data_IF_061454890560
#
_entry.id   IF_061454890560
#
_cell.length_a   1.000
_cell.length_b   1.000
_cell.length_c   1.000
_cell.angle_alpha   90.00
_cell.angle_beta   90.00
_cell.angle_gamma   90.00
#
_symmetry.space_group_name_H-M   'P 1'
#
loop_
_entity.id
_entity.type
_entity.pdbx_description
1 polymer ?
#
# COMPACT_ATOMS: atom_id res chain seq x y z
N UNK A 1 4.99 -10.11 -13.85
CA UNK A 1 4.00 -10.90 -14.20
C UNK A 1 4.00 -12.22 -13.31
N UNK A 2 3.22 -11.70 -12.60
CA UNK A 2 2.74 -12.71 -10.69
C UNK A 2 1.36 -11.87 -10.45
N UNK A 3 1.09 -10.71 -10.70
CA UNK A 3 -0.26 -10.25 -10.47
C UNK A 3 -1.42 -11.54 -11.15
N UNK A 4 -1.50 -11.98 -12.01
CA UNK A 4 -2.52 -12.74 -12.83
C UNK A 4 -2.51 -14.10 -11.69
N UNK A 5 -1.46 -14.85 -11.66
CA UNK A 5 -1.41 -16.15 -10.60
C UNK A 5 -2.28 -16.31 -9.75
N UNK A 6 -2.27 -14.80 -8.95
CA UNK A 6 -2.95 -14.48 -7.82
C UNK A 6 -4.84 -14.30 -8.36
N UNK A 7 -4.85 -13.82 -9.31
CA UNK A 7 -6.33 -13.52 -9.61
C UNK A 7 -6.84 -15.00 -10.09
N UNK A 8 -5.82 -16.05 -10.91
CA UNK A 8 -6.55 -17.01 -11.54
C UNK A 8 -6.51 -17.85 -9.98
N UNK A 9 -5.99 -18.46 -9.22
CA UNK A 9 -6.23 -18.98 -8.14
C UNK A 9 -7.60 -18.13 -7.31
N UNK A 10 -7.84 -16.89 -7.39
CA UNK A 10 -8.87 -16.31 -6.12
C UNK A 10 -10.51 -17.13 -7.47
N UNK A 11 -10.38 -17.00 -8.91
CA UNK A 11 -11.19 -17.00 -9.85
C UNK A 11 -11.77 -18.25 -9.63
N UNK A 12 -10.63 -19.57 -9.61
CA UNK A 12 -10.89 -20.51 -9.76
C UNK A 12 -11.53 -21.42 -8.14
N UNK A 13 -10.96 -20.31 -7.18
CA UNK A 13 -11.66 -20.76 -6.41
C UNK A 13 -12.68 -20.16 -6.01
N UNK A 14 -13.52 -19.17 -6.26
CA UNK A 14 -14.63 -18.70 -5.96
C UNK A 14 -15.47 -18.80 -7.17
N UNK A 15 -15.53 -19.03 -8.22
CA UNK A 15 -15.94 -19.44 -9.74
C UNK A 15 -16.75 -18.13 -9.69
N UNK A 16 -15.50 -16.75 -9.80
CA UNK A 16 -15.76 -15.45 -10.43
C UNK A 16 -14.83 -15.80 -11.42
N UNK A 17 -15.11 -14.75 -12.44
CA UNK A 17 -14.57 -14.54 -13.52
C UNK A 17 -13.63 -13.62 -13.37
N UNK A 18 -12.21 -13.98 -14.04
CA UNK A 18 -10.75 -13.31 -13.42
C UNK A 18 -10.71 -11.50 -13.48
N UNK A 19 -11.54 -11.07 -13.90
CA UNK A 19 -11.79 -9.87 -14.48
C UNK A 19 -12.78 -9.45 -13.50
N UNK A 20 -13.51 -10.02 -12.60
CA UNK A 20 -14.55 -9.87 -11.75
C UNK A 20 -13.67 -9.66 -9.96
N UNK A 21 -12.44 -10.59 -10.50
CA UNK A 21 -11.47 -10.57 -9.34
C UNK A 21 -10.64 -9.06 -9.08
N UNK A 22 -9.88 -8.93 -10.54
CA UNK A 22 -9.02 -7.73 -10.68
C UNK A 22 -9.80 -6.50 -10.47
N UNK A 23 -10.98 -6.35 -10.78
CA UNK A 23 -12.09 -5.10 -10.82
C UNK A 23 -12.26 -5.14 -8.97
N UNK A 24 -12.71 -6.06 -8.31
CA UNK A 24 -12.85 -6.20 -6.52
C UNK A 24 -11.60 -6.06 -6.49
N UNK A 25 -10.54 -6.75 -6.32
CA UNK A 25 -8.91 -6.24 -5.79
C UNK A 25 -8.55 -4.82 -6.14
N UNK A 26 -8.62 -3.96 -7.27
CA UNK A 26 -8.77 -3.06 -7.59
C UNK A 26 -9.65 -1.89 -6.68
N UNK A 27 -10.48 -2.14 -6.49
CA UNK A 27 -11.89 -1.27 -5.72
C UNK A 27 -11.48 -1.61 -4.24
N UNK A 28 -10.66 -2.89 -4.05
CA UNK A 28 -10.12 -2.88 -2.87
C UNK A 28 -9.37 -2.24 -2.19
N UNK A 29 -7.70 -2.27 -3.21
CA UNK A 29 -6.79 -1.30 -2.81
C UNK A 29 -7.10 0.20 -3.12
N UNK A 30 -8.32 1.08 -3.83
CA UNK A 30 -8.57 2.09 -3.68
C UNK A 30 -8.99 2.22 -2.78
N UNK A 31 -9.80 1.47 -2.09
CA UNK A 31 -10.46 1.98 -0.49
C UNK A 31 -9.06 1.95 0.90
N UNK A 32 -8.40 1.11 0.50
CA UNK A 32 -7.27 0.83 1.54
C UNK A 32 -6.58 2.74 1.36
N UNK A 33 -6.77 3.14 -0.01
CA UNK A 33 -5.73 4.37 0.19
C UNK A 33 -6.58 5.71 0.49
N UNK A 34 -7.69 5.12 -0.07
CA UNK A 34 -9.09 6.36 0.83
C UNK A 34 -8.93 6.22 2.56
N UNK A 35 -9.09 5.11 2.99
CA UNK A 35 -8.82 5.24 4.58
C UNK A 35 -7.15 5.35 5.27
N UNK A 36 -6.32 5.20 4.24
CA UNK A 36 -5.29 5.74 4.57
C UNK A 36 -5.16 7.49 4.34
N UNK A 37 -6.01 7.79 4.03
CA UNK A 37 -6.11 9.87 3.37
C UNK A 37 -6.74 10.16 4.87
N UNK A 38 -7.91 9.13 4.73
CA UNK A 38 -8.77 9.87 6.16
C UNK A 38 -8.67 9.34 7.16
N UNK A 39 -8.24 8.28 7.64
CA UNK A 39 -7.67 8.25 9.34
C UNK A 39 -6.36 7.99 9.34
N UNK A 40 -5.29 7.75 8.22
CA UNK A 40 -3.92 7.64 8.89
C UNK A 40 -3.48 6.49 9.17
N UNK A 41 -4.19 5.44 8.75
CA UNK A 41 -3.99 4.53 8.55
C UNK A 41 -4.79 3.18 8.40
N UNK A 42 -4.24 2.21 7.77
CA UNK A 42 -5.21 0.79 7.55
C UNK A 42 -4.36 -0.43 7.60
N UNK A 43 -5.10 -1.24 8.68
CA UNK A 43 -4.35 -2.57 8.75
C UNK A 43 -4.93 -3.84 7.74
N UNK A 44 -4.72 -4.78 7.15
CA UNK A 44 -4.47 -5.73 6.65
C UNK A 44 -4.24 -6.88 7.17
N UNK A 45 -5.37 -7.89 8.12
CA UNK A 45 -4.79 -8.70 8.73
C UNK A 45 -4.35 -9.75 8.17
N UNK A 46 -3.35 -10.23 8.63
CA UNK A 46 -2.22 -11.41 7.92
C UNK A 46 -1.39 -10.72 6.97
N UNK A 47 -1.35 -9.86 6.79
CA UNK A 47 0.01 -8.68 5.68
C UNK A 47 0.72 -7.71 6.59
N UNK A 48 -0.23 -6.58 7.66
CA UNK A 48 0.10 -5.69 8.16
C UNK A 48 -0.33 -4.75 8.25
N UNK A 49 0.23 -3.14 8.44
CA UNK A 49 -0.17 -2.00 8.89
C UNK A 49 0.54 -1.19 7.64
N UNK A 50 -0.69 -0.40 7.00
CA UNK A 50 0.19 1.05 6.38
C UNK A 50 -0.23 2.28 7.25
N UNK A 51 0.74 3.29 7.52
CA UNK A 51 0.35 4.39 8.34
C UNK A 51 1.35 5.38 7.90
N UNK A 52 0.16 6.38 7.68
CA UNK A 52 0.32 7.98 6.59
C UNK A 52 1.48 8.82 7.76
N UNK A 53 1.97 8.91 7.84
CA UNK A 53 3.95 9.67 8.49
C UNK A 53 3.76 11.12 8.26
N UNK A 54 4.25 12.02 9.23
CA UNK A 54 4.07 13.23 8.68
C UNK A 54 5.87 13.16 8.58
N UNK A 55 7.05 13.41 7.72
CA UNK A 55 8.21 13.57 8.02
C UNK A 55 8.37 14.83 7.87
N UNK A 56 9.15 15.77 8.60
CA UNK A 56 9.91 16.65 9.03
C UNK A 56 10.53 17.20 7.63
N UNK A 57 10.75 18.83 7.55
CA UNK A 57 11.78 19.11 6.58
C UNK A 57 12.91 18.65 6.88
N UNK A 58 13.97 18.42 6.30
CA UNK A 58 15.14 18.11 6.72
C UNK A 58 16.76 18.58 5.66
N UNK A 59 17.51 18.95 6.18
CA UNK A 59 19.06 19.29 5.36
C UNK A 59 19.48 17.94 5.10
N UNK A 60 19.57 17.48 4.04
CA UNK A 60 20.02 16.90 3.02
C UNK A 60 21.29 16.97 1.77
N UNK A 61 22.45 16.68 2.17
CA UNK A 61 23.36 17.50 1.15
C UNK A 61 23.98 19.22 0.40
N UNK A 62 23.14 19.49 1.46
CA UNK A 62 23.48 21.24 1.70
C UNK A 62 22.02 21.94 1.01
N UNK A 63 20.59 20.67 0.56
CA UNK A 63 19.67 21.31 -0.11
C UNK A 63 18.87 21.18 1.55
N UNK A 64 17.69 22.25 1.57
CA UNK A 64 16.27 21.95 2.13
C UNK A 64 15.30 20.84 1.80
N UNK A 65 15.20 19.70 1.85
CA UNK A 65 14.20 18.94 2.21
C UNK A 65 12.92 19.53 2.47
N UNK A 66 11.76 19.29 1.98
CA UNK A 66 10.79 20.34 2.43
C UNK A 66 9.87 18.91 3.15
N UNK A 67 8.72 19.55 4.37
CA UNK A 67 8.27 18.12 5.17
C UNK A 67 7.27 17.52 3.82
N UNK A 68 7.69 15.89 4.47
CA UNK A 68 5.98 15.01 3.49
C UNK A 68 5.66 14.42 4.17
N UNK A 69 4.39 13.30 3.59
CA UNK A 69 3.84 12.36 3.99
C UNK A 69 4.59 11.05 3.62
N UNK A 70 4.58 10.23 4.03
CA UNK A 70 5.09 9.19 3.77
C UNK A 70 4.46 8.02 4.05
N UNK A 71 3.81 6.90 3.32
CA UNK A 71 3.60 5.73 3.67
C UNK A 71 4.45 4.78 4.26
N UNK A 72 4.43 4.39 5.56
CA UNK A 72 5.15 3.50 5.95
C UNK A 72 4.59 1.59 6.47
N UNK A 73 5.42 1.07 6.13
CA UNK A 73 4.46 -0.38 6.24
C UNK A 73 5.36 -0.84 7.93
N UNK A 74 4.35 -1.91 8.49
CA UNK A 74 4.78 -2.26 9.31
C UNK A 74 4.31 -4.36 9.37
N UNK A 75 5.07 -4.87 10.02
CA UNK A 75 4.37 -6.12 9.71
C UNK A 75 3.66 -6.78 11.25
N UNK A 76 3.40 -5.86 11.92
CA UNK A 76 2.78 -5.76 13.17
C UNK A 76 1.58 -6.84 13.19
N UNK A 77 1.53 -7.68 14.25
CA UNK A 77 -0.23 -8.56 14.46
C UNK A 77 -1.34 -7.57 14.37
N UNK A 78 -2.15 -7.61 13.49
CA UNK A 78 -2.93 -6.79 13.86
C UNK A 78 -4.33 -7.68 14.35
N UNK A 79 -5.36 -6.99 15.08
CA UNK A 79 -6.21 -6.89 15.88
C UNK A 79 -7.34 -6.19 15.31
N UNK A 80 -7.88 -6.98 14.47
CA UNK A 80 -9.37 -5.95 13.50
C UNK A 80 -9.19 -7.22 12.24
N UNK A 81 -10.15 -6.23 11.78
CA UNK A 81 -10.90 -6.53 10.47
C UNK A 81 -10.99 -5.74 9.60
N UNK A 82 -10.61 -4.49 9.42
CA UNK A 82 -10.88 -3.32 8.80
C UNK A 82 -10.32 -3.37 7.10
N UNK A 83 -10.06 -4.09 7.13
CA UNK A 83 -10.04 -4.66 5.34
C UNK A 83 -10.92 -5.46 4.96
N UNK A 84 -11.44 -6.03 5.39
CA UNK A 84 -12.78 -6.55 4.96
C UNK A 84 -14.15 -6.05 5.24
N UNK A 85 -14.36 -4.60 5.94
CA UNK A 85 -14.76 -4.11 5.96
C UNK A 85 -15.22 -3.18 4.99
N UNK A 86 -13.56 -2.50 4.88
CA UNK A 86 -13.24 -1.97 3.23
C UNK A 86 -13.33 -2.84 2.04
N UNK A 87 -13.05 -3.82 2.27
CA UNK A 87 -13.48 -4.49 0.82
C UNK A 87 -14.87 -4.67 0.81
N UNK A 88 -15.50 -5.13 1.66
CA UNK A 88 -17.21 -5.58 2.04
C UNK A 88 -17.41 -3.67 1.03
N UNK A 89 -17.06 -2.62 1.17
CA UNK A 89 -17.80 -1.85 0.97
C UNK A 89 -17.27 -1.09 -0.18
N UNK A 90 -16.66 -1.47 -0.91
CA UNK A 90 -16.40 -1.00 -2.25
C UNK A 90 -16.64 -2.10 -3.10
N UNK A 91 -16.34 -3.37 -3.05
CA UNK A 91 -16.36 -4.46 -4.42
C UNK A 91 -17.75 -5.14 -4.44
N UNK A 92 -19.05 -4.60 -3.81
CA UNK A 92 -20.37 -5.08 -3.31
C UNK A 92 -20.39 -6.42 -3.62
N UNK A 93 -19.80 -7.38 -3.55
CA UNK A 93 -19.87 -8.95 -2.64
C UNK A 93 -20.77 -8.81 -1.65
N UNK A 94 -20.99 -10.15 -1.90
CA UNK A 94 -21.43 -10.61 -0.26
C UNK A 94 -20.46 -11.53 0.45
N UNK A 95 -21.05 -11.16 1.64
CA UNK A 95 -19.63 -11.53 2.93
C UNK A 95 -18.96 -13.30 3.03
N UNK A 96 -19.79 -14.10 2.27
CA UNK A 96 -18.89 -15.07 2.37
C UNK A 96 -17.61 -14.76 0.89
N UNK A 97 -18.31 -14.91 0.32
CA UNK A 97 -17.51 -14.33 -1.40
C UNK A 97 -16.14 -13.61 -1.17
N UNK A 98 -16.58 -12.13 -0.30
CA UNK A 98 -15.67 -11.13 0.15
C UNK A 98 -14.66 -11.77 1.09
N UNK A 99 -14.99 -12.44 2.63
CA UNK A 99 -13.93 -13.05 3.16
C UNK A 99 -13.05 -14.31 2.53
N UNK A 100 -13.64 -15.04 1.86
CA UNK A 100 -12.74 -16.24 0.83
C UNK A 100 -12.10 -15.20 -0.13
N UNK A 101 -12.45 -14.75 -0.72
CA UNK A 101 -11.50 -13.84 -1.69
C UNK A 101 -10.20 -12.94 -0.89
N UNK A 102 -10.79 -12.10 0.20
CA UNK A 102 -9.08 -11.84 1.49
C UNK A 102 -8.39 -12.78 1.58
N UNK A 103 -9.05 -13.77 1.84
CA UNK A 103 -8.11 -15.08 2.60
C UNK A 103 -7.28 -15.51 1.70
N UNK A 104 -7.60 -15.68 0.13
CA UNK A 104 -7.01 -16.01 -0.49
C UNK A 104 -5.98 -15.10 -1.17
N UNK A 105 -6.37 -13.64 -1.23
CA UNK A 105 -5.22 -12.73 -1.46
C UNK A 105 -4.10 -12.65 -0.51
N UNK A 106 -4.39 -12.86 0.87
CA UNK A 106 -3.25 -12.99 2.09
C UNK A 106 -2.84 -13.93 1.59
N UNK A 107 -3.25 -15.14 1.40
CA UNK A 107 -2.03 -16.60 0.92
C UNK A 107 -1.69 -16.05 -0.20
N UNK A 108 -1.57 -15.65 -1.24
CA UNK A 108 -0.61 -15.12 -2.06
C UNK A 108 0.27 -14.10 -1.66
N UNK A 109 -0.25 -13.24 -0.87
CA UNK A 109 1.09 -12.38 -0.34
C UNK A 109 1.70 -13.39 0.65
N UNK A 110 1.42 -14.04 1.46
CA UNK A 110 2.86 -14.67 2.11
C UNK A 110 3.41 -15.51 1.22
N UNK A 111 2.94 -16.01 0.52
CA UNK A 111 3.85 -17.06 -0.64
C UNK A 111 4.74 -16.71 -1.29
N UNK A 112 4.31 -14.81 -1.92
CA UNK A 112 5.34 -14.25 -2.43
C UNK A 112 6.62 -13.58 -1.13
N UNK A 113 6.04 -13.48 -0.72
CA UNK A 113 7.21 -12.98 0.86
C UNK A 113 7.78 -14.38 0.77
N UNK A 114 7.40 -15.29 1.17
CA UNK A 114 8.48 -16.46 1.27
C UNK A 114 9.38 -16.65 0.44
N UNK A 115 8.55 -16.26 -1.35
CA UNK A 115 9.48 -16.74 -2.52
C UNK A 115 10.57 -16.01 -2.26
N UNK A 116 10.27 -14.37 -1.84
CA UNK A 116 11.23 -13.55 -1.99
C UNK A 116 10.88 -12.55 -3.34
N UNK A 117 9.70 -13.40 -3.76
CA UNK A 117 8.55 -12.72 -4.95
C UNK A 117 8.27 -11.56 -5.04
N UNK A 118 8.24 -10.49 -5.78
CA UNK A 118 7.37 -9.26 -5.97
C UNK A 118 6.14 -9.66 -5.48
N UNK A 119 5.27 -8.64 -4.91
CA UNK A 119 3.75 -8.85 -4.61
C UNK A 119 3.18 -7.59 -4.48
N UNK A 120 2.47 -6.72 -5.31
CA UNK A 120 1.54 -5.89 -5.77
C UNK A 120 0.43 -5.66 -5.64
N UNK A 121 0.47 -4.68 -4.68
CA UNK A 121 -0.56 -3.74 -4.51
C UNK A 121 -0.88 -2.67 -5.50
N UNK A 122 -1.40 -3.08 -6.63
CA UNK A 122 -1.70 -2.38 -7.63
C UNK A 122 -2.31 -0.30 -7.21
N UNK A 123 -2.10 0.94 -6.98
CA UNK A 123 -2.24 1.53 -7.10
C UNK A 123 -1.73 2.25 -5.47
N UNK A 124 -1.25 1.02 -5.02
CA UNK A 124 -0.73 1.72 -3.42
C UNK A 124 0.64 1.33 -2.96
N UNK A 125 1.26 0.33 -4.25
CA UNK A 125 2.49 -0.08 -3.82
C UNK A 125 3.31 -1.62 -4.10
N UNK A 126 4.20 -1.74 -4.05
CA UNK A 126 4.86 -2.94 -4.17
C UNK A 126 5.98 -4.16 -2.92
N UNK A 127 5.63 -4.43 -2.85
CA UNK A 127 6.26 -5.66 -2.24
C UNK A 127 7.34 -6.22 -2.85
N UNK A 128 8.84 -5.68 -2.37
CA UNK A 128 9.64 -6.49 -3.18
C UNK A 128 11.29 -6.71 -2.06
N UNK A 129 12.00 -8.16 -2.46
CA UNK A 129 12.86 -8.15 -1.69
C UNK A 129 14.27 -7.23 -1.89
N UNK A 130 14.74 -6.43 -0.98
CA UNK A 130 15.54 -5.56 -1.19
C UNK A 130 17.25 -5.90 -0.58
N UNK A 131 17.28 -7.24 -1.02
CA UNK A 131 18.41 -8.35 -0.18
C UNK A 131 18.00 -8.30 0.84
N UNK A 132 18.61 -8.16 1.82
CA UNK A 132 18.17 -8.37 3.48
C UNK A 132 16.55 -8.20 4.08
N UNK A 133 15.70 -7.59 3.41
CA UNK A 133 14.40 -7.50 3.88
C UNK A 133 13.37 -7.55 2.54
N UNK A 134 12.27 -7.51 2.93
CA UNK A 134 11.33 -7.88 2.23
C UNK A 134 10.44 -6.62 2.45
N UNK A 135 10.65 -5.38 1.80
CA UNK A 135 9.97 -3.94 2.24
C UNK A 135 8.97 -3.88 1.47
N UNK A 136 8.43 -2.83 1.92
CA UNK A 136 7.40 -2.44 1.14
C UNK A 136 7.32 -0.91 0.65
N UNK A 137 7.64 -0.61 -0.51
CA UNK A 137 7.75 0.59 -1.28
C UNK A 137 6.27 1.27 -2.03
N UNK A 138 6.04 1.90 -1.73
CA UNK A 138 4.95 2.87 -2.09
C UNK A 138 4.86 3.44 -3.65
N UNK A 139 3.52 3.53 -4.08
CA UNK A 139 3.72 3.76 -5.77
C UNK A 139 3.46 5.09 -5.76
N UNK A 140 4.06 5.91 -6.95
CA UNK A 140 4.45 7.10 -6.88
C UNK A 140 3.06 7.95 -7.06
N UNK A 141 2.30 7.50 -7.62
CA UNK A 141 1.17 7.94 -7.74
C UNK A 141 0.25 8.09 -6.13
N UNK A 142 0.36 7.61 -5.36
CA UNK A 142 -0.12 7.86 -3.97
C UNK A 142 0.87 8.38 -3.15
N UNK A 143 1.99 9.08 -3.44
CA UNK A 143 2.85 9.74 -3.06
C UNK A 143 2.47 11.13 -3.42
N UNK A 144 2.32 11.27 -4.40
CA UNK A 144 1.77 12.48 -4.97
C UNK A 144 0.39 12.76 -4.42
N UNK A 145 -0.45 12.29 -4.47
CA UNK A 145 -1.55 12.40 -3.73
C UNK A 145 -1.78 12.77 -2.50
N UNK A 146 -0.82 12.07 -1.57
CA UNK A 146 -0.87 12.40 -0.16
C UNK A 146 0.16 13.76 0.10
N UNK A 147 0.78 13.87 -1.04
CA UNK A 147 2.01 15.93 -1.06
C UNK A 147 0.89 16.40 -2.18
N UNK A 148 0.19 16.55 -2.20
CA UNK A 148 -0.62 17.24 -3.22
C UNK A 148 -0.31 18.99 -2.65
N UNK A 149 -0.87 19.00 -1.46
CA UNK A 149 -1.05 20.32 -0.97
C UNK A 149 0.61 20.87 -0.36
N UNK A 150 1.63 20.19 -0.97
CA UNK A 150 3.35 20.30 0.09
C UNK A 150 3.78 20.41 -1.48
N UNK A 151 3.57 19.82 -2.29
CA UNK A 151 4.20 19.96 -3.81
C UNK A 151 4.38 21.43 -4.62
N UNK A 152 3.99 22.39 -3.53
CA UNK A 152 4.30 23.83 -3.36
C UNK A 152 5.58 24.28 -3.48
N UNK A 153 6.02 23.57 -2.63
CA UNK A 153 7.23 23.67 -1.37
C UNK A 153 8.46 22.87 -2.34
N UNK A 154 9.19 23.45 -3.04
CA UNK A 154 10.23 23.34 -3.69
C UNK A 154 11.65 23.05 -2.77
N UNK A 155 12.40 22.26 -2.97
CA UNK A 155 14.00 21.82 -2.23
C UNK A 155 14.87 23.31 -2.46
N UNK A 156 14.96 23.87 -1.51
CA UNK A 156 15.90 25.32 -1.60
C UNK A 156 17.45 25.37 -1.19
N UNK A 157 17.98 25.45 -1.96
CA UNK A 157 19.89 25.36 -1.90
C UNK A 157 19.60 26.47 -0.90
N UNK A 158 20.61 26.46 0.40
CA UNK A 158 20.91 26.97 1.40
C UNK A 158 22.40 27.39 1.19
N UNK A 159 22.45 28.18 0.80
CA UNK A 159 23.82 29.06 0.15
C UNK A 159 24.47 29.41 1.81
N UNK A 160 25.47 28.47 2.57
CA UNK A 160 26.44 28.87 3.22
C UNK A 160 26.87 29.88 3.36
N UNK A 161 26.04 30.38 3.72
CA UNK A 161 26.99 32.19 4.35
C UNK A 161 27.92 32.24 4.96
N UNK A 162 28.61 32.59 4.66
CA UNK A 162 30.34 32.72 4.71
C UNK A 162 30.11 33.63 6.32
N UNK A 163 30.47 32.95 7.45
CA UNK A 163 30.38 33.75 8.52
C UNK A 163 32.09 34.80 8.35
N UNK A 164 32.12 35.62 8.11
CA UNK A 164 32.67 36.59 8.59
C UNK A 164 32.64 37.23 10.00
#
# INVERSE_FOLDING_TARGET
>A
MKHNACIELISAETGLEADAVARALGLFVRGLVEELLLLGQVCIRGIGCFELRSVPSRHDNGQLIPPAREVVFTSRSVQGNDALRVFRSKAMLDMSTSRKILRLYVSCFRRSAKAGDEFRLEGLGVFRNEGVRYTFVPDRSVHDLFNTGLGILIPLEISSGNKR
#
